data_IF_115765570346
#
_entry.id   IF_115765570346
#
_cell.length_a   1.000
_cell.length_b   1.000
_cell.length_c   1.000
_cell.angle_alpha   90.00
_cell.angle_beta   90.00
_cell.angle_gamma   90.00
#
_symmetry.space_group_name_H-M   'P 1'
#
loop_
_entity.id
_entity.type
_entity.pdbx_description
1 polymer ?
#
# COMPACT_ATOMS: atom_id res chain seq x y z
N UNK A 1 -3.73 -10.04 14.99
CA UNK A 1 -4.86 -8.83 15.41
C UNK A 1 -3.64 -7.90 16.51
N UNK A 2 -3.39 -9.21 17.99
CA UNK A 2 -2.67 -9.25 19.25
C UNK A 2 -1.31 -8.49 18.93
N UNK A 3 -0.38 -8.76 17.96
CA UNK A 3 0.70 -8.08 17.41
C UNK A 3 0.37 -6.63 17.34
N UNK A 4 -0.79 -6.16 16.53
CA UNK A 4 -1.15 -4.74 16.08
C UNK A 4 -1.54 -3.83 17.18
N UNK A 5 -2.48 -4.61 18.31
CA UNK A 5 -2.75 -3.81 19.42
C UNK A 5 -1.66 -3.20 20.47
N UNK A 6 -0.53 -4.26 20.67
CA UNK A 6 0.27 -4.46 21.27
C UNK A 6 1.43 -3.20 20.65
N UNK A 7 2.23 -3.18 19.11
CA UNK A 7 2.37 -2.54 18.52
C UNK A 7 2.03 -0.91 18.55
N UNK A 8 0.91 -0.64 18.40
CA UNK A 8 0.69 0.81 18.56
C UNK A 8 0.32 0.90 19.73
N UNK A 9 -0.01 0.13 20.62
CA UNK A 9 0.30 0.80 22.17
C UNK A 9 1.59 1.44 22.71
N UNK A 10 2.55 0.39 22.27
CA UNK A 10 4.09 0.93 22.53
C UNK A 10 4.63 2.48 21.28
N UNK A 11 4.06 2.15 20.17
CA UNK A 11 4.24 3.44 19.96
C UNK A 11 3.75 4.82 20.00
N UNK A 12 1.98 4.90 20.23
CA UNK A 12 1.40 5.93 20.74
C UNK A 12 1.30 6.04 22.19
N UNK A 13 1.93 5.18 23.23
CA UNK A 13 1.91 5.38 24.28
C UNK A 13 3.41 5.85 24.80
N UNK A 14 4.40 5.93 24.12
CA UNK A 14 6.01 5.66 23.88
C UNK A 14 6.42 7.28 24.36
N UNK A 15 7.43 7.27 24.50
CA UNK A 15 8.09 8.97 25.33
C UNK A 15 8.18 9.56 23.64
N UNK A 16 8.87 8.84 22.51
CA UNK A 16 9.24 9.24 21.14
C UNK A 16 8.21 10.00 20.55
N UNK A 17 6.81 9.39 20.70
CA UNK A 17 5.85 9.92 20.21
C UNK A 17 5.03 11.16 21.32
N UNK A 18 5.08 10.51 22.19
CA UNK A 18 4.97 12.02 22.78
C UNK A 18 5.46 13.12 22.99
N UNK A 19 7.21 12.87 22.83
CA UNK A 19 8.11 14.16 22.32
C UNK A 19 7.60 14.58 20.88
N UNK A 20 7.27 14.28 19.78
CA UNK A 20 7.28 14.50 18.15
C UNK A 20 5.84 14.56 17.87
N UNK A 21 4.74 14.40 18.58
CA UNK A 21 3.20 14.16 18.46
C UNK A 21 3.07 15.49 17.81
N UNK A 22 3.37 16.40 18.25
CA UNK A 22 2.92 18.07 18.00
C UNK A 22 3.29 18.62 16.47
N UNK A 23 5.01 18.03 16.53
CA UNK A 23 5.40 18.67 15.18
C UNK A 23 4.68 17.88 13.96
N UNK A 24 4.81 16.29 14.20
CA UNK A 24 4.00 15.44 13.44
C UNK A 24 2.98 15.75 12.95
N UNK A 25 1.74 16.11 14.04
CA UNK A 25 0.40 16.55 13.71
C UNK A 25 0.15 17.95 12.51
N UNK A 26 1.04 19.39 13.54
CA UNK A 26 1.49 20.20 12.73
C UNK A 26 1.36 20.07 11.29
N UNK A 27 1.74 18.64 10.28
CA UNK A 27 1.93 18.22 9.37
C UNK A 27 0.74 17.58 8.52
N UNK A 28 -0.03 17.61 9.25
CA UNK A 28 -1.64 17.06 9.33
C UNK A 28 -2.63 17.80 8.73
N UNK A 29 -3.47 17.45 7.89
CA UNK A 29 -4.64 18.17 7.80
C UNK A 29 -5.48 17.40 8.10
N UNK A 30 -5.93 15.89 7.84
CA UNK A 30 -6.65 14.92 8.86
C UNK A 30 -5.70 13.61 9.06
N UNK A 31 -6.34 12.85 9.53
CA UNK A 31 -5.76 11.43 10.25
C UNK A 31 -6.69 10.28 10.08
N UNK A 32 -7.68 10.61 9.89
CA UNK A 32 -8.78 9.20 10.12
C UNK A 32 -9.48 8.55 9.05
N UNK A 33 -9.08 8.45 8.03
CA UNK A 33 -8.67 7.76 6.52
C UNK A 33 -8.26 6.96 7.14
N UNK A 34 -8.31 5.79 7.86
CA UNK A 34 -7.48 4.35 7.77
C UNK A 34 -8.78 2.95 7.71
N UNK A 35 -7.60 2.42 6.70
CA UNK A 35 -7.89 0.97 6.44
C UNK A 35 -7.40 -0.01 7.30
N UNK A 36 -8.06 -0.98 7.83
CA UNK A 36 -7.38 -2.31 8.57
C UNK A 36 -7.25 -3.07 7.75
N UNK A 37 -6.22 -3.79 6.91
CA UNK A 37 -5.66 -4.67 5.69
C UNK A 37 -5.15 -5.54 6.15
N UNK A 38 -5.06 -6.59 5.98
CA UNK A 38 -4.04 -8.04 5.92
C UNK A 38 -3.53 -8.32 4.44
N UNK A 39 -2.16 -8.61 4.11
CA UNK A 39 -1.87 -9.46 2.54
C UNK A 39 -3.13 -10.11 2.51
N UNK A 40 -3.12 -10.55 0.96
CA UNK A 40 -4.12 -10.90 -0.09
C UNK A 40 -3.92 -11.96 0.28
N UNK A 41 -3.16 -12.53 -0.40
CA UNK A 41 -2.46 -13.82 -0.09
C UNK A 41 -1.10 -14.19 1.16
N UNK A 42 -0.79 -15.71 1.21
CA UNK A 42 0.78 -15.52 1.94
C UNK A 42 2.03 -15.12 1.17
N UNK A 43 2.74 -14.10 1.40
CA UNK A 43 3.54 -13.82 0.97
C UNK A 43 3.35 -12.47 0.00
N UNK A 44 1.98 -12.15 -0.04
CA UNK A 44 1.68 -11.04 -1.07
C UNK A 44 1.95 -9.36 -0.41
N UNK A 45 2.49 -9.11 1.14
CA UNK A 45 2.41 -7.94 1.08
C UNK A 45 3.78 -7.40 0.71
N UNK A 46 4.28 -6.31 1.11
CA UNK A 46 5.45 -5.41 0.48
C UNK A 46 6.36 -6.15 1.29
N UNK A 47 7.63 -6.26 0.05
CA UNK A 47 9.09 -6.76 0.87
C UNK A 47 9.94 -5.60 1.12
N UNK A 48 10.26 -5.42 2.51
CA UNK A 48 10.51 -4.30 2.84
C UNK A 48 12.72 -4.56 3.44
N UNK A 49 13.30 -4.08 2.70
CA UNK A 49 14.97 -4.06 3.00
C UNK A 49 14.99 -4.11 4.38
N UNK A 50 15.53 -4.76 4.99
CA UNK A 50 15.57 -4.56 7.14
C UNK A 50 16.41 -3.74 7.13
N UNK A 51 17.53 -3.43 6.05
CA UNK A 51 18.69 -2.28 6.31
C UNK A 51 17.89 -1.04 5.92
N UNK A 52 17.95 0.00 6.72
CA UNK A 52 17.44 1.43 6.19
C UNK A 52 18.58 2.28 5.71
N UNK A 53 18.67 2.83 4.99
CA UNK A 53 20.23 4.27 4.55
C UNK A 53 20.46 4.78 5.95
N UNK A 54 21.39 4.82 6.02
CA UNK A 54 21.89 5.64 7.10
C UNK A 54 21.88 7.26 6.71
N UNK A 55 21.42 8.17 7.43
CA UNK A 55 21.53 9.58 7.47
C UNK A 55 22.15 10.41 6.83
N UNK A 56 22.09 11.16 5.13
CA UNK A 56 23.02 11.52 4.67
C UNK A 56 23.47 10.87 3.76
N UNK A 57 23.37 9.35 2.72
CA UNK A 57 23.50 8.78 1.94
C UNK A 57 23.02 9.37 0.48
N UNK A 58 23.80 9.05 -0.46
CA UNK A 58 23.17 9.80 -1.41
C UNK A 58 22.10 10.00 -1.79
N UNK A 59 21.47 10.57 -2.59
CA UNK A 59 20.52 10.19 -3.53
C UNK A 59 19.60 9.11 -4.87
N UNK A 60 20.40 7.43 -4.05
CA UNK A 60 20.12 6.64 -5.13
C UNK A 60 18.91 6.72 -5.14
N UNK A 61 18.86 5.80 -6.64
CA UNK A 61 17.09 5.72 -7.17
C UNK A 61 16.39 5.29 -5.92
N UNK A 62 15.54 6.23 -5.34
CA UNK A 62 14.89 5.94 -4.10
C UNK A 62 12.99 4.73 -4.89
N UNK A 63 13.09 5.01 -6.06
CA UNK A 63 12.04 4.63 -6.69
C UNK A 63 10.89 5.39 -6.75
N UNK A 64 9.38 5.08 -7.96
CA UNK A 64 8.06 5.62 -7.61
C UNK A 64 7.36 4.51 -6.91
N UNK A 65 6.66 4.72 -5.34
CA UNK A 65 5.71 4.01 -5.47
C UNK A 65 4.49 4.14 -6.00
N UNK A 66 3.64 3.46 -6.86
CA UNK A 66 2.35 3.25 -6.81
C UNK A 66 1.31 2.32 -5.91
N UNK A 67 0.42 3.04 -5.60
CA UNK A 67 -0.20 2.83 -4.35
C UNK A 67 -1.87 2.81 -5.19
N UNK A 68 -2.39 1.73 -5.34
CA UNK A 68 -3.60 1.96 -6.02
C UNK A 68 -4.51 1.27 -5.16
N UNK A 69 -5.65 1.69 -4.97
CA UNK A 69 -7.19 1.72 -3.83
C UNK A 69 -7.77 1.16 -4.83
N UNK A 70 -8.40 -0.06 -4.61
CA UNK A 70 -9.76 -0.69 -5.51
C UNK A 70 -10.93 -1.05 -4.56
N UNK A 71 -11.81 -0.12 -4.55
CA UNK A 71 -13.23 -0.40 -3.71
C UNK A 71 -14.18 -1.59 -4.46
N UNK A 72 -14.35 -2.50 -3.29
CA UNK A 72 -14.83 -3.82 -4.28
C UNK A 72 -16.33 -3.38 -3.66
N UNK A 73 -17.16 -4.12 -4.74
CA UNK A 73 -18.34 -4.19 -4.27
C UNK A 73 -18.88 -5.52 -3.29
N UNK A 74 -17.95 -6.36 -3.23
CA UNK A 74 -18.25 -7.53 -2.23
C UNK A 74 -16.79 -8.24 -1.51
N UNK A 75 -16.75 -8.44 -0.75
CA UNK A 75 -16.26 -9.55 0.05
C UNK A 75 -15.09 -10.09 -1.04
N UNK A 76 -13.78 -10.10 -0.74
CA UNK A 76 -12.79 -10.33 -1.60
C UNK A 76 -13.17 -12.20 -2.19
N UNK A 77 -13.15 -12.69 -3.12
CA UNK A 77 -13.50 -13.57 -3.89
C UNK A 77 -12.14 -14.64 -4.61
N UNK A 78 -12.15 -15.93 -4.26
CA UNK A 78 -10.68 -16.45 -5.10
C UNK A 78 -10.91 -15.76 -6.59
N UNK A 79 -11.72 -15.80 -7.32
CA UNK A 79 -11.46 -15.06 -8.73
C UNK A 79 -11.01 -13.90 -8.54
N UNK A 80 -11.01 -12.71 -7.62
CA UNK A 80 -10.57 -11.46 -7.72
C UNK A 80 -9.12 -11.36 -7.17
N UNK A 81 -8.53 -12.70 -6.60
CA UNK A 81 -7.23 -12.97 -5.51
C UNK A 81 -6.48 -13.48 -6.79
N UNK A 82 -6.92 -14.41 -7.85
CA UNK A 82 -6.30 -14.90 -8.83
C UNK A 82 -6.09 -13.39 -10.07
N UNK A 83 -7.22 -12.59 -10.36
CA UNK A 83 -6.96 -11.19 -11.08
C UNK A 83 -5.55 -10.33 -10.68
N UNK A 84 -5.88 -10.37 -9.27
CA UNK A 84 -4.66 -9.63 -8.43
C UNK A 84 -3.19 -10.54 -8.58
N UNK A 85 -3.46 -11.40 -8.47
CA UNK A 85 -2.01 -12.28 -8.86
C UNK A 85 -1.52 -12.21 -10.37
N UNK A 86 -2.33 -12.10 -11.58
CA UNK A 86 -2.14 -11.71 -12.88
C UNK A 86 -1.81 -10.32 -12.72
N UNK A 87 -2.45 -9.49 -12.55
CA UNK A 87 -2.12 -7.92 -12.34
C UNK A 87 -0.97 -7.84 -11.77
N UNK A 88 -0.57 -8.64 -10.55
CA UNK A 88 0.88 -8.45 -10.17
C UNK A 88 2.45 -8.63 -10.94
N UNK A 89 1.50 -9.77 -12.19
CA UNK A 89 2.67 -10.23 -13.17
C UNK A 89 3.07 -9.31 -14.25
N UNK A 90 1.52 -8.23 -14.67
CA UNK A 90 1.92 -7.64 -15.74
C UNK A 90 2.57 -6.63 -15.20
N UNK A 91 2.72 -5.96 -14.06
CA UNK A 91 3.36 -4.99 -12.86
C UNK A 91 4.74 -5.39 -13.65
N UNK A 92 5.78 -6.54 -12.69
CA UNK A 92 6.39 -7.06 -13.00
C UNK A 92 7.20 -7.35 -14.21
N UNK A 93 6.58 -7.64 -15.30
CA UNK A 93 6.74 -7.50 -16.62
C UNK A 93 6.93 -6.36 -16.99
N UNK A 94 6.27 -5.19 -17.10
CA UNK A 94 5.78 -3.71 -17.27
C UNK A 94 7.25 -3.46 -16.88
N UNK A 95 7.97 -3.51 -15.73
CA UNK A 95 9.04 -3.32 -14.87
C UNK A 95 8.57 -2.66 -13.70
N UNK A 96 8.06 -3.00 -12.72
CA UNK A 96 7.65 -2.48 -11.12
C UNK A 96 8.93 -4.02 -10.37
N UNK A 97 9.89 -3.46 -10.10
CA UNK A 97 10.44 -3.88 -8.85
C UNK A 97 10.04 -4.81 -7.88
N UNK A 98 8.79 -4.63 -7.34
CA UNK A 98 7.60 -5.08 -6.47
C UNK A 98 6.31 -4.65 -6.68
N UNK A 99 5.34 -6.05 -6.62
CA UNK A 99 4.17 -5.86 -6.32
C UNK A 99 3.49 -6.74 -5.58
N UNK A 100 2.61 -5.56 -4.46
CA UNK A 100 2.25 -6.24 -3.46
C UNK A 100 0.59 -6.07 -3.33
N UNK A 101 0.01 -6.85 -2.23
CA UNK A 101 -1.77 -6.84 -2.35
C UNK A 101 -1.56 -7.20 -0.86
N UNK A 102 -3.02 -6.26 -0.65
CA UNK A 102 -4.07 -6.38 0.44
C UNK A 102 -5.51 -6.03 -0.08
N UNK A 103 -5.71 -6.84 1.29
CA UNK A 103 -7.37 -7.42 0.92
C UNK A 103 -7.93 -6.52 2.49
N UNK A 104 -9.24 -5.96 2.33
CA UNK A 104 -9.75 -5.64 4.24
C UNK A 104 -9.40 -6.73 4.86
N UNK A 105 -8.87 -6.14 6.40
CA UNK A 105 -8.92 -7.27 7.37
C UNK A 105 -10.56 -7.36 7.51
N UNK A 106 -11.25 -8.59 7.84
CA UNK A 106 -11.96 -8.37 8.90
C UNK A 106 -12.58 -8.25 9.73
N UNK A 107 -11.63 -8.19 10.94
CA UNK A 107 -11.45 -8.26 12.46
C UNK A 107 -12.16 -7.02 12.51
N UNK A 108 -12.49 -6.87 13.92
CA UNK A 108 -12.88 -5.23 14.43
C UNK A 108 -11.63 -4.38 14.69
N UNK A 109 -11.63 -3.07 14.92
CA UNK A 109 -10.94 -2.43 15.18
C UNK A 109 -10.02 -2.78 16.44
N UNK A 110 -9.04 -3.27 17.09
CA UNK A 110 -8.72 -3.74 18.01
C UNK A 110 -7.76 -2.28 19.16
N UNK A 111 -7.63 -1.33 18.74
CA UNK A 111 -7.06 0.24 19.17
C UNK A 111 -7.99 1.00 19.00
N UNK A 112 -9.16 1.34 19.45
CA UNK A 112 -10.29 2.56 19.55
C UNK A 112 -9.87 3.47 19.33
N UNK A 113 -8.65 4.11 20.05
CA UNK A 113 -8.12 5.79 19.65
C UNK A 113 -6.89 6.15 18.14
N UNK A 114 -6.91 4.83 17.69
CA UNK A 114 -7.14 5.37 15.93
C UNK A 114 -8.88 4.15 15.22
N UNK A 115 -9.63 5.55 15.17
CA UNK A 115 -10.60 5.02 14.30
C UNK A 115 -10.27 4.36 13.16
N UNK A 116 -10.79 3.34 12.63
CA UNK A 116 -11.06 2.75 11.09
C UNK A 116 -12.02 2.97 10.66
N UNK A 117 -12.22 2.95 9.13
CA UNK A 117 -13.65 3.02 8.66
C UNK A 117 -13.91 1.40 8.18
N UNK A 118 -14.76 1.28 8.64
CA UNK A 118 -15.67 0.02 9.14
C UNK A 118 -16.57 -0.07 8.03
N UNK A 119 -17.06 -1.48 7.67
CA UNK A 119 -17.92 -1.93 6.60
C UNK A 119 -17.37 -1.47 4.96
N UNK A 120 -15.89 -1.43 4.52
CA UNK A 120 -15.57 -0.97 3.53
C UNK A 120 -14.62 -2.30 3.29
N UNK A 121 -14.97 -2.28 1.87
CA UNK A 121 -14.41 -3.61 1.41
C UNK A 121 -13.12 -3.21 0.22
N UNK A 122 -11.77 -3.48 0.39
CA UNK A 122 -10.82 -3.19 -0.62
C UNK A 122 -9.59 -3.88 -1.00
N UNK A 123 -9.30 -3.93 -1.97
CA UNK A 123 -7.97 -4.93 -2.63
C UNK A 123 -7.32 -3.03 -3.00
N UNK A 124 -5.78 -3.23 -2.14
CA UNK A 124 -5.15 -2.51 -2.18
C UNK A 124 -3.53 -3.08 -3.26
N UNK A 125 -3.40 -2.26 -4.05
CA UNK A 125 -2.08 -2.94 -4.71
C UNK A 125 -1.10 -1.79 -4.80
N UNK A 126 0.71 -2.30 -4.69
CA UNK A 126 1.42 -1.33 -3.67
C UNK A 126 2.47 -1.93 -5.37
N UNK A 127 2.88 -1.21 -6.02
CA UNK A 127 3.78 -1.59 -6.65
C UNK A 127 4.99 -0.31 -6.71
N UNK A 128 6.15 -1.06 -6.74
CA UNK A 128 7.58 -0.35 -6.57
C UNK A 128 7.98 -0.24 -8.12
N UNK A 129 8.38 0.86 -8.78
CA UNK A 129 9.54 1.00 -10.15
C UNK A 129 10.75 1.77 -9.58
N UNK A 130 11.83 1.85 -10.66
CA UNK A 130 12.44 2.06 -10.09
C UNK A 130 12.89 3.54 -10.54
N UNK A 131 11.83 4.25 -11.10
CA UNK A 131 11.40 5.65 -10.67
C UNK A 131 10.18 6.42 -11.67
N UNK A 132 9.99 7.47 -11.86
CA UNK A 132 9.28 7.74 -12.21
C UNK A 132 8.84 7.47 -14.00
N UNK A 133 10.09 7.80 -14.69
CA UNK A 133 10.17 7.47 -16.02
C UNK A 133 10.14 6.29 -16.37
N UNK A 134 10.15 5.02 -15.77
CA UNK A 134 9.36 3.54 -15.46
C UNK A 134 8.30 3.49 -15.58
N UNK A 135 7.75 3.89 -14.62
CA UNK A 135 6.12 3.80 -14.53
C UNK A 135 5.52 4.90 -15.71
N UNK A 136 5.53 5.97 -15.99
CA UNK A 136 5.38 6.71 -17.13
C UNK A 136 5.12 5.81 -18.19
N UNK A 137 6.28 4.99 -18.60
CA UNK A 137 6.64 4.34 -19.52
C UNK A 137 5.50 3.07 -19.90
N UNK A 138 5.83 2.25 -18.65
CA UNK A 138 4.12 1.28 -17.98
C UNK A 138 3.21 1.55 -18.65
N UNK A 139 2.35 2.69 -17.81
CA UNK A 139 1.53 3.62 -18.14
C UNK A 139 1.13 3.78 -19.57
N UNK A 140 2.10 4.46 -20.27
CA UNK A 140 1.94 4.46 -21.61
C UNK A 140 1.64 3.39 -22.71
N UNK A 141 2.02 2.45 -22.36
CA UNK A 141 2.41 0.99 -23.05
C UNK A 141 0.68 0.65 -22.85
N UNK A 142 -0.10 0.83 -22.10
CA UNK A 142 -1.64 0.08 -22.02
C UNK A 142 -1.74 -1.02 -21.58
N UNK A 143 -0.70 -1.76 -21.56
CA UNK A 143 -0.80 -3.30 -20.95
C UNK A 143 -1.67 -3.47 -19.85
N UNK A 144 -1.59 -2.29 -18.60
CA UNK A 144 -2.81 -2.42 -17.30
C UNK A 144 -3.86 -2.56 -18.00
N UNK A 145 -4.52 -1.95 -18.80
CA UNK A 145 -5.65 -1.12 -19.75
C UNK A 145 -6.22 -2.67 -19.99
N UNK A 146 -5.46 -3.23 -21.56
CA UNK A 146 -5.66 -4.12 -21.94
C UNK A 146 -5.88 -5.95 -20.89
N UNK A 147 -4.66 -6.13 -19.92
CA UNK A 147 -5.23 -7.20 -19.61
C UNK A 147 -5.27 -7.02 -18.21
N UNK A 148 -4.52 -6.88 -17.17
CA UNK A 148 -5.02 -6.09 -15.86
C UNK A 148 -6.30 -5.80 -15.59
N UNK A 149 -7.19 -4.60 -16.01
CA UNK A 149 -8.17 -4.20 -15.29
C UNK A 149 -9.03 -4.44 -15.85
N UNK A 150 -9.69 -4.99 -17.01
CA UNK A 150 -10.85 -5.61 -17.08
C UNK A 150 -11.05 -7.24 -16.38
N UNK A 151 -10.01 -7.16 -15.52
CA UNK A 151 -10.29 -8.90 -15.07
C UNK A 151 -10.62 -7.70 -12.99
N UNK A 152 -10.27 -7.09 -13.26
CA UNK A 152 -10.35 -6.68 -11.95
C UNK A 152 -11.45 -5.54 -11.85
N UNK A 153 -12.09 -5.21 -12.97
CA UNK A 153 -13.47 -4.32 -12.91
C UNK A 153 -14.59 -5.31 -12.71
N UNK A 154 -14.93 -6.06 -12.76
CA UNK A 154 -16.22 -6.38 -12.44
C UNK A 154 -16.30 -7.17 -10.95
N UNK A 155 -15.07 -6.97 -10.60
CA UNK A 155 -15.78 -6.40 -9.09
C UNK A 155 -15.48 -5.35 -7.83
N UNK A 156 -15.48 -4.16 -8.65
CA UNK A 156 -15.52 -2.83 -8.55
C UNK A 156 -16.78 -2.11 -7.82
N UNK A 157 -16.48 -1.15 -6.94
CA UNK A 157 -18.33 -0.42 -6.78
C UNK A 157 -17.98 1.07 -7.42
N UNK A 158 -16.64 1.31 -7.74
CA UNK A 158 -16.58 2.90 -7.79
C UNK A 158 -14.88 2.27 -8.66
N UNK A 159 -14.74 3.79 -9.43
CA UNK A 159 -13.09 3.79 -9.67
C UNK A 159 -11.89 3.48 -9.09
N UNK A 160 -10.97 2.81 -9.89
CA UNK A 160 -9.76 2.96 -8.81
C UNK A 160 -8.75 4.37 -8.16
N UNK A 161 -8.61 4.24 -6.99
CA UNK A 161 -7.78 5.90 -6.91
C UNK A 161 -6.16 5.37 -6.49
N UNK A 162 -5.91 5.61 -7.42
CA UNK A 162 -4.46 5.92 -7.34
C UNK A 162 -3.51 6.94 -7.06
N UNK A 163 -2.56 6.69 -6.15
CA UNK A 163 -1.59 7.83 -5.66
C UNK A 163 -0.10 6.97 -6.06
N UNK A 164 0.71 8.34 -6.15
CA UNK A 164 1.89 8.05 -6.31
C UNK A 164 3.12 8.55 -5.62
N UNK A 165 4.03 8.17 -4.67
CA UNK A 165 4.50 8.43 -3.72
C UNK A 165 5.91 8.02 -4.01
N UNK A 166 6.79 9.23 -3.87
CA UNK A 166 8.48 9.41 -3.95
C UNK A 166 8.92 8.67 -2.19
N UNK A 167 9.67 7.85 -2.37
CA UNK A 167 10.10 7.26 -1.12
C UNK A 167 10.98 8.33 -0.41
N UNK A 168 10.92 8.22 1.19
CA UNK A 168 11.73 9.47 1.86
C UNK A 168 13.33 9.32 1.67
N UNK A 169 14.09 9.96 1.76
CA UNK A 169 15.66 9.26 1.81
C UNK A 169 16.40 8.14 2.83
N UNK A 170 15.74 7.62 4.29
CA UNK A 170 15.33 6.36 4.79
C UNK A 170 14.66 5.51 4.55
N UNK A 171 13.85 5.44 3.43
CA UNK A 171 12.97 4.27 3.08
C UNK A 171 13.15 3.19 2.79
N UNK A 172 12.49 2.52 3.95
CA UNK A 172 13.07 0.54 3.71
C UNK A 172 12.14 0.11 2.38
N UNK A 173 11.55 0.77 1.89
CA UNK A 173 10.93 0.34 0.49
C UNK A 173 11.84 1.39 -0.49
N UNK A 174 12.59 1.27 -0.99
CA UNK A 174 13.55 1.44 -2.62
C UNK A 174 13.64 1.03 -3.55
N UNK A 175 14.17 1.21 -4.60
CA UNK A 175 14.43 0.75 -6.15
C UNK A 175 15.64 0.22 -5.55
#
# INVERSE_FOLDING_TARGET
MAERAEGLSAFYGGTTWAAHRDAANATMIDSDDVLLLRPAWEGSGVTVQRERPKGGAPDEARGLVDVTLFTLRDPPTPDLLQAAMHAGRILRDGGALDAAWYVTEPSPNNFPRLPIREGVQVLVGVALFPGRHHFEKFARGGRWQAEAAPLLRPHLAAEPRTMLLEPTTRSALRA
#
